data_IF_171478441532
#
_entry.id   IF_171478441532
#
_cell.length_a   1.000
_cell.length_b   1.000
_cell.length_c   1.000
_cell.angle_alpha   90.00
_cell.angle_beta   90.00
_cell.angle_gamma   90.00
#
_symmetry.space_group_name_H-M   'P 1'
#
loop_
_entity.id
_entity.type
_entity.pdbx_description
1 polymer ?
#
# COMPACT_ATOMS: atom_id res chain seq x y z
N UNK A 1 10.21 9.19 22.39
CA UNK A 1 9.98 11.12 22.62
C UNK A 1 9.88 11.57 21.21
N UNK A 2 11.26 11.71 20.59
CA UNK A 2 11.48 12.28 19.64
C UNK A 2 10.26 11.80 18.08
N UNK A 3 9.27 10.77 17.89
CA UNK A 3 8.97 10.58 16.65
C UNK A 3 7.65 11.68 16.86
N UNK A 4 7.01 11.26 18.26
CA UNK A 4 5.56 12.28 18.53
C UNK A 4 5.90 13.95 18.05
N UNK A 5 6.71 14.33 18.74
CA UNK A 5 7.09 15.59 18.40
C UNK A 5 7.35 15.83 17.21
N UNK A 6 7.95 15.29 16.25
CA UNK A 6 8.13 15.30 14.76
C UNK A 6 6.17 15.27 13.99
N UNK A 7 5.80 14.62 14.62
CA UNK A 7 4.47 14.07 14.57
C UNK A 7 3.06 15.18 14.62
N UNK A 8 3.73 15.87 15.79
CA UNK A 8 2.80 16.84 15.91
C UNK A 8 2.74 18.20 15.03
N UNK A 9 4.12 18.54 14.49
CA UNK A 9 4.51 19.90 13.42
C UNK A 9 3.31 19.24 12.44
N UNK A 10 3.22 18.15 11.90
CA UNK A 10 2.24 17.81 10.19
C UNK A 10 1.12 17.74 10.70
N UNK A 11 0.42 18.48 9.40
CA UNK A 11 -1.04 19.01 9.73
C UNK A 11 -1.99 17.72 9.64
N UNK A 12 -3.39 18.17 9.66
CA UNK A 12 -4.33 16.90 9.55
C UNK A 12 -4.97 16.55 7.83
N UNK A 13 -4.43 17.81 7.23
CA UNK A 13 -5.03 17.15 6.25
C UNK A 13 -3.82 16.70 5.36
N UNK A 14 -2.69 16.55 5.69
CA UNK A 14 -1.67 15.66 5.44
C UNK A 14 -1.54 14.17 5.86
N UNK A 15 -1.80 14.18 7.07
CA UNK A 15 -2.48 12.57 7.84
C UNK A 15 -3.45 11.98 7.25
N UNK A 16 -4.68 13.41 6.61
CA UNK A 16 -6.03 12.12 5.96
C UNK A 16 -5.42 11.98 4.67
N UNK A 17 -4.64 12.21 3.84
CA UNK A 17 -3.48 11.60 2.89
C UNK A 17 -3.14 10.31 3.10
N UNK A 18 -1.82 10.42 4.54
CA UNK A 18 -1.42 8.95 4.42
C UNK A 18 -2.00 8.13 5.02
N UNK A 19 -3.11 8.46 5.77
CA UNK A 19 -4.00 7.42 6.55
C UNK A 19 -4.71 6.23 4.75
N UNK A 20 -5.14 7.49 4.01
CA UNK A 20 -5.95 6.72 2.72
C UNK A 20 -4.86 6.00 2.18
N UNK A 21 -3.57 6.33 1.79
CA UNK A 21 -2.51 5.33 1.51
C UNK A 21 -2.34 4.07 2.11
N UNK A 22 -2.21 4.39 3.41
CA UNK A 22 -1.99 2.98 4.86
C UNK A 22 -3.28 1.73 4.59
N UNK A 23 -4.41 2.13 4.36
CA UNK A 23 -5.45 1.88 4.28
C UNK A 23 -5.61 1.21 2.94
N UNK A 24 -5.27 1.94 1.97
CA UNK A 24 -4.67 1.26 0.56
C UNK A 24 -3.81 0.28 0.73
N UNK A 25 -2.70 -0.10 1.38
CA UNK A 25 -1.41 -0.86 1.02
C UNK A 25 -1.88 -1.89 1.94
N UNK A 26 -2.65 -1.84 3.26
CA UNK A 26 -2.99 -2.57 4.18
C UNK A 26 -4.57 -3.51 3.37
N UNK A 27 -5.35 -3.73 2.10
CA UNK A 27 -5.80 -4.32 1.39
C UNK A 27 -5.34 -5.34 0.57
N UNK A 28 -4.05 -5.57 0.79
CA UNK A 28 -3.09 -6.38 0.02
C UNK A 28 -3.88 -7.80 0.10
N UNK A 29 -4.70 -8.35 0.76
CA UNK A 29 -5.35 -10.02 0.52
C UNK A 29 -5.95 -9.22 -0.82
N UNK A 30 -6.95 -8.36 -0.87
CA UNK A 30 -7.69 -8.04 -2.16
C UNK A 30 -6.96 -8.34 -3.35
N UNK A 31 -5.82 -7.57 -3.11
CA UNK A 31 -4.84 -7.24 -4.64
C UNK A 31 -4.24 -8.49 -5.07
N UNK A 32 -3.53 -9.13 -3.75
CA UNK A 32 -2.95 -10.85 -4.40
C UNK A 32 -4.06 -11.68 -5.27
N UNK A 33 -5.00 -11.38 -4.63
CA UNK A 33 -6.46 -12.48 -5.13
C UNK A 33 -6.85 -11.81 -6.73
N UNK A 34 -6.88 -10.76 -6.67
CA UNK A 34 -6.78 -10.13 -8.11
C UNK A 34 -6.24 -10.94 -8.95
N UNK A 35 -4.45 -10.49 -8.95
CA UNK A 35 -3.48 -11.15 -9.56
C UNK A 35 -4.16 -13.33 -10.05
N UNK A 36 -4.72 -13.27 -8.88
CA UNK A 36 -4.64 -15.07 -8.99
C UNK A 36 -6.52 -15.25 -9.90
N UNK A 37 -6.55 -14.46 -10.01
CA UNK A 37 -7.95 -14.42 -11.24
C UNK A 37 -7.43 -14.51 -12.57
N UNK A 38 -6.92 -14.35 -12.99
CA UNK A 38 -6.15 -13.66 -14.31
C UNK A 38 -5.65 -15.11 -14.61
N UNK A 39 -6.43 -15.28 -16.02
CA UNK A 39 -6.13 -16.53 -16.53
C UNK A 39 -5.28 -16.50 -17.43
N UNK A 40 -4.54 -17.92 -16.94
CA UNK A 40 -2.70 -18.22 -17.82
C UNK A 40 -1.50 -17.65 -16.72
N UNK A 41 -1.79 -16.99 -16.04
CA UNK A 41 -1.01 -16.28 -14.62
C UNK A 41 -1.14 -16.47 -13.53
N UNK A 42 -2.57 -17.58 -12.97
CA UNK A 42 -2.74 -17.54 -11.63
C UNK A 42 -1.80 -18.53 -10.55
N UNK A 43 -1.66 -18.81 -9.79
CA UNK A 43 -1.01 -19.44 -8.55
C UNK A 43 -2.49 -20.39 -8.34
N UNK A 44 -2.30 -21.53 -9.12
CA UNK A 44 -3.38 -22.77 -8.93
C UNK A 44 -3.38 -23.27 -8.00
N UNK A 45 -2.35 -23.37 -6.74
CA UNK A 45 -1.97 -24.09 -5.60
C UNK A 45 -1.51 -23.52 -4.41
N UNK A 46 -1.26 -21.91 -4.51
CA UNK A 46 -0.92 -20.86 -3.28
C UNK A 46 1.18 -21.71 -3.20
N UNK A 47 1.35 -22.58 -3.96
CA UNK A 47 2.65 -22.93 -4.22
C UNK A 47 2.85 -23.34 -5.85
N UNK A 48 2.14 -22.98 -6.80
CA UNK A 48 2.88 -23.21 -8.14
C UNK A 48 4.42 -22.92 -8.53
N UNK A 49 4.63 -23.69 -9.11
CA UNK A 49 6.25 -23.34 -9.55
C UNK A 49 6.12 -22.45 -11.05
N UNK A 50 5.44 -22.14 -11.77
CA UNK A 50 5.35 -21.19 -12.53
C UNK A 50 5.50 -19.88 -12.33
N UNK A 51 6.68 -18.92 -13.63
CA UNK A 51 7.21 -17.83 -13.24
C UNK A 51 6.29 -16.88 -12.59
N UNK A 52 4.77 -17.02 -13.07
CA UNK A 52 3.83 -15.66 -12.88
C UNK A 52 3.47 -16.34 -11.11
N UNK A 53 3.42 -17.19 -10.87
CA UNK A 53 3.22 -17.96 -9.62
C UNK A 53 4.11 -17.45 -8.46
N UNK A 54 5.29 -17.18 -9.10
CA UNK A 54 6.76 -16.93 -8.58
C UNK A 54 6.90 -15.44 -8.22
N UNK A 55 6.14 -15.01 -8.96
CA UNK A 55 6.51 -13.27 -8.94
C UNK A 55 5.40 -13.12 -8.22
N UNK A 56 3.87 -13.38 -8.37
CA UNK A 56 2.72 -12.69 -7.52
C UNK A 56 3.49 -12.81 -5.92
N UNK A 57 3.94 -14.36 -5.58
CA UNK A 57 3.91 -13.90 -3.84
C UNK A 57 5.59 -13.69 -3.94
N UNK A 58 6.33 -13.05 -4.12
CA UNK A 58 6.99 -12.04 -3.97
C UNK A 58 6.93 -10.73 -3.99
N UNK A 59 6.18 -10.49 -5.02
CA UNK A 59 5.49 -8.74 -5.09
C UNK A 59 4.34 -8.64 -3.90
N UNK A 60 3.82 -9.71 -3.62
CA UNK A 60 2.84 -10.04 -1.79
C UNK A 60 3.61 -9.83 -0.63
N UNK A 61 4.77 -10.44 -0.69
CA UNK A 61 5.69 -10.42 0.07
C UNK A 61 6.60 -9.22 0.60
N UNK A 62 6.62 -8.54 -0.88
CA UNK A 62 7.15 -6.88 -0.94
C UNK A 62 6.42 -5.97 -0.43
N UNK A 63 5.08 -5.94 -0.74
CA UNK A 63 3.78 -5.15 -0.72
C UNK A 63 3.38 -4.93 0.83
N UNK A 64 3.58 -6.58 1.25
CA UNK A 64 3.42 -6.64 2.71
C UNK A 64 4.12 -5.64 4.05
N UNK A 65 5.02 -5.24 3.45
CA UNK A 65 6.23 -4.46 4.58
C UNK A 65 5.59 -2.74 4.26
N UNK A 66 4.93 -2.58 2.91
CA UNK A 66 4.39 -1.13 3.12
C UNK A 66 3.48 -0.72 4.20
N UNK A 67 2.26 -1.86 4.09
CA UNK A 67 1.39 -1.44 5.18
C UNK A 67 1.85 -1.74 6.92
N UNK A 68 2.53 -2.64 7.13
CA UNK A 68 3.32 -2.55 8.14
C UNK A 68 3.89 -1.36 8.37
N UNK A 69 4.91 -0.65 7.71
CA UNK A 69 5.34 0.40 8.38
C UNK A 69 4.62 1.49 8.35
N UNK A 70 4.08 1.78 7.74
CA UNK A 70 3.15 2.59 7.43
C UNK A 70 1.60 2.62 8.91
N UNK A 71 1.16 1.52 9.05
CA UNK A 71 0.60 1.26 10.15
C UNK A 71 1.06 1.56 11.34
N UNK A 72 2.48 0.60 11.69
CA UNK A 72 3.23 1.13 12.58
C UNK A 72 3.96 2.55 13.25
N UNK A 73 3.91 3.24 12.05
CA UNK A 73 4.23 4.62 12.02
C UNK A 73 3.33 5.46 12.62
N UNK A 74 2.14 5.21 11.64
CA UNK A 74 0.47 6.17 12.44
C UNK A 74 -0.16 5.48 13.65
N UNK A 75 0.62 4.47 13.93
CA UNK A 75 -0.12 4.32 15.72
C UNK A 75 1.21 4.85 16.54
N UNK A 76 2.10 4.85 16.47
CA UNK A 76 3.45 5.59 17.38
C UNK A 76 3.07 6.83 16.80
N UNK A 77 2.54 7.75 16.13
CA UNK A 77 2.64 9.18 16.04
C UNK A 77 1.57 9.75 16.87
N UNK A 78 0.49 8.96 17.65
CA UNK A 78 -0.50 9.46 18.70
C UNK A 78 -1.06 10.29 18.45
N UNK A 79 -1.47 10.77 16.56
CA UNK A 79 -1.67 11.77 16.34
C UNK A 79 -3.54 11.25 15.92
N UNK A 80 -3.42 9.83 15.73
CA UNK A 80 -4.93 9.18 14.52
C UNK A 80 -5.56 7.98 15.70
N UNK A 81 -7.01 8.07 15.18
CA UNK A 81 -7.92 6.99 16.08
C UNK A 81 -7.71 5.97 15.42
N UNK A 82 -6.66 4.68 15.89
CA UNK A 82 -6.58 3.42 14.91
C UNK A 82 -7.55 2.84 14.97
N UNK A 83 -8.80 2.82 15.98
CA UNK A 83 -10.11 1.88 15.88
C UNK A 83 -10.57 1.87 14.81
N UNK A 84 -10.99 3.46 14.27
CA UNK A 84 -11.40 3.92 12.94
C UNK A 84 -11.03 3.52 11.78
N UNK A 85 -9.22 3.74 11.84
CA UNK A 85 -8.79 3.25 10.79
C UNK A 85 -8.64 1.72 10.98
N UNK A 86 -8.53 0.91 11.53
CA UNK A 86 -8.74 -0.64 11.90
C UNK A 86 -10.36 -1.27 11.15
N UNK A 87 -10.98 -0.16 11.72
CA UNK A 87 -12.35 -0.78 10.82
C UNK A 87 -12.71 -0.36 9.39
N UNK A 88 -12.34 0.51 9.48
CA UNK A 88 -12.16 1.16 7.95
C UNK A 88 -11.70 -0.06 6.57
N UNK A 89 -10.24 -0.35 7.47
CA UNK A 89 -9.74 -1.59 6.57
C UNK A 89 -10.44 -2.96 6.42
N UNK A 90 -11.00 -3.10 7.54
CA UNK A 90 -11.89 -4.43 7.73
C UNK A 90 -13.08 -4.44 6.73
N UNK A 91 -13.43 -3.32 6.91
CA UNK A 91 -14.66 -2.77 5.76
C UNK A 91 -13.98 -3.03 4.45
N UNK A 92 -13.26 -2.50 3.90
CA UNK A 92 -12.64 -2.15 2.50
C UNK A 92 -12.21 -4.10 2.38
N UNK A 93 -11.28 -4.64 3.11
CA UNK A 93 -11.24 -6.12 2.62
C UNK A 93 -12.31 -6.59 2.21
N UNK A 94 -13.06 -6.50 3.19
CA UNK A 94 -14.56 -7.61 3.29
C UNK A 94 -15.79 -7.20 2.27
N UNK A 95 -15.30 -5.74 1.30
CA UNK A 95 -16.13 -5.47 0.61
C UNK A 95 -15.26 -5.97 -0.73
N UNK A 96 -13.84 -6.02 -0.73
CA UNK A 96 -13.07 -6.21 -1.66
C UNK A 96 -13.15 -5.25 -3.12
N UNK A 97 -12.60 -5.65 -4.10
CA UNK A 97 -12.70 -4.34 -5.14
C UNK A 97 -12.54 -5.17 -6.38
N UNK A 98 -13.66 -4.52 -8.03
CA UNK A 98 -13.37 -5.38 -9.17
C UNK A 98 -12.74 -4.08 -10.16
N UNK A 99 -12.23 -4.64 -10.78
CA UNK A 99 -11.22 -3.90 -11.62
C UNK A 99 -11.17 -3.83 -13.29
N UNK A 100 -12.74 -4.61 -13.53
CA UNK A 100 -13.44 -5.01 -14.40
C UNK A 100 -12.46 -5.28 -15.95
N UNK A 101 -11.88 -6.14 -14.99
CA UNK A 101 -10.22 -7.09 -16.06
C UNK A 101 -10.93 -8.40 -17.06
N UNK A 102 -12.03 -8.33 -16.36
CA UNK A 102 -12.99 -10.24 -17.05
C UNK A 102 -11.86 -11.18 -16.61
N UNK A 103 -11.28 -11.50 -15.48
CA UNK A 103 -9.86 -12.40 -15.95
C UNK A 103 -8.47 -12.37 -16.78
N UNK A 104 -9.13 -11.55 -18.06
CA UNK A 104 -8.43 -10.74 -18.82
C UNK A 104 -6.46 -10.30 -18.47
N UNK A 105 -5.77 -11.11 -17.98
CA UNK A 105 -4.33 -10.67 -17.97
C UNK A 105 -4.22 -9.43 -18.66
N UNK A 106 -4.37 -9.28 -19.87
CA UNK A 106 -3.76 -8.00 -20.63
C UNK A 106 -4.41 -6.46 -19.99
N UNK A 107 -5.73 -6.76 -19.59
CA UNK A 107 -6.32 -5.56 -19.24
C UNK A 107 -6.18 -5.61 -17.70
N UNK A 108 -5.84 -6.83 -16.79
CA UNK A 108 -4.71 -6.84 -15.78
C UNK A 108 -3.53 -6.13 -15.23
N UNK A 109 -2.44 -6.34 -16.14
CA UNK A 109 -1.49 -5.77 -16.75
C UNK A 109 -1.40 -4.34 -16.64
N UNK A 110 -2.43 -3.78 -17.26
CA UNK A 110 -2.24 -2.47 -17.65
C UNK A 110 -2.71 -1.83 -16.45
N UNK A 111 -3.68 -2.41 -15.95
CA UNK A 111 -4.58 -1.36 -14.71
C UNK A 111 -3.12 -1.70 -13.42
N UNK A 112 -2.81 -3.35 -13.41
CA UNK A 112 -1.50 -2.82 -12.40
C UNK A 112 -0.53 -2.07 -12.62
N UNK A 113 0.26 -1.52 -14.22
CA UNK A 113 1.12 -0.72 -14.09
C UNK A 113 0.38 0.53 -14.27
N UNK A 114 -0.48 0.82 -14.12
CA UNK A 114 -0.86 2.20 -13.58
C UNK A 114 -1.27 2.56 -12.63
N UNK A 115 -1.52 1.74 -11.83
CA UNK A 115 -1.85 2.01 -10.18
C UNK A 115 -0.29 1.74 -9.43
N UNK A 116 0.63 0.65 -9.98
CA UNK A 116 1.99 1.47 -9.18
C UNK A 116 2.41 2.57 -9.58
N UNK A 117 2.49 2.90 -11.04
CA UNK A 117 2.66 4.60 -11.07
C UNK A 117 1.41 5.62 -10.45
N UNK A 118 0.39 5.02 -10.10
CA UNK A 118 -0.14 6.00 -9.11
C UNK A 118 0.46 6.08 -7.81
N UNK A 119 0.60 4.94 -7.21
CA UNK A 119 1.10 4.52 -5.99
C UNK A 119 2.75 5.12 -5.87
N UNK A 120 3.25 4.85 -6.58
CA UNK A 120 5.21 5.82 -6.88
C UNK A 120 4.47 7.26 -6.50
N UNK A 121 4.07 8.00 -7.63
CA UNK A 121 3.73 9.29 -7.39
C UNK A 121 2.50 9.87 -5.52
N UNK A 122 2.01 9.19 -5.18
CA UNK A 122 1.32 9.15 -4.34
C UNK A 122 2.06 9.89 -2.93
N UNK A 123 3.22 7.99 -2.78
CA UNK A 123 4.02 8.23 -2.14
C UNK A 123 5.18 9.21 -2.00
N UNK A 124 5.84 9.60 -3.32
CA UNK A 124 6.97 10.39 -3.42
C UNK A 124 6.47 12.13 -3.40
N UNK A 125 5.15 12.58 -2.94
CA UNK A 125 4.50 13.45 -2.60
C UNK A 125 4.27 13.56 -1.32
N UNK A 126 3.73 12.68 -0.85
CA UNK A 126 4.01 12.35 0.86
C UNK A 126 4.93 12.52 1.73
N UNK A 127 6.26 11.99 0.79
CA UNK A 127 8.14 11.94 1.15
C UNK A 127 8.48 12.87 1.35
N UNK A 128 8.03 14.27 0.21
CA UNK A 128 8.70 15.22 0.12
C UNK A 128 7.63 16.05 1.36
N UNK A 129 6.37 16.00 1.35
CA UNK A 129 5.60 17.16 1.89
C UNK A 129 6.24 16.78 3.87
N UNK A 130 6.41 15.49 3.96
CA UNK A 130 7.15 15.29 5.14
C UNK A 130 8.24 15.71 5.79
N UNK A 131 9.52 15.99 4.53
CA UNK A 131 9.96 16.41 4.87
C UNK A 131 9.90 18.14 4.97
N UNK A 132 9.19 18.63 3.85
CA UNK A 132 8.41 19.70 3.95
C UNK A 132 8.30 20.29 5.69
N UNK A 133 7.49 19.28 6.22
CA UNK A 133 7.33 19.26 7.77
C UNK A 133 8.22 19.04 8.70
N UNK A 134 8.93 18.97 7.85
CA UNK A 134 10.60 18.55 9.62
C UNK A 134 10.74 17.00 9.80
N UNK A 135 9.77 16.19 9.00
CA UNK A 135 9.99 14.99 9.81
C UNK A 135 10.66 13.98 8.39
N UNK A 136 12.17 13.72 8.62
CA UNK A 136 12.78 13.33 7.73
C UNK A 136 12.59 11.93 7.92
N UNK A 137 12.24 11.42 8.86
CA UNK A 137 11.91 9.34 8.80
C UNK A 137 10.77 9.38 8.49
N UNK A 138 9.55 10.11 8.65
CA UNK A 138 8.66 9.89 7.13
C UNK A 138 9.10 10.40 6.10
N UNK A 139 9.43 11.28 5.63
CA UNK A 139 10.20 11.20 4.27
C UNK A 139 10.62 10.15 3.68
N UNK A 140 11.69 9.38 4.52
CA UNK A 140 12.38 8.29 3.88
C UNK A 140 11.46 7.13 3.71
N UNK A 141 10.57 6.72 5.05
CA UNK A 141 9.81 6.04 4.88
C UNK A 141 8.99 5.49 3.70
N UNK A 142 7.83 6.56 2.99
CA UNK A 142 7.34 7.37 2.22
C UNK A 142 8.16 7.50 0.72
N UNK A 143 9.78 7.26 1.05
CA UNK A 143 10.42 7.81 -0.35
C UNK A 143 11.09 6.13 -0.50
N UNK A 144 11.22 5.20 0.27
CA UNK A 144 11.51 3.69 0.05
C UNK A 144 10.07 3.14 -0.31
N UNK A 145 9.19 3.69 -0.15
CA UNK A 145 7.91 2.63 -0.26
C UNK A 145 7.90 3.24 -2.33
N UNK A 146 8.14 4.68 -2.39
CA UNK A 146 7.81 5.19 -3.56
C UNK A 146 8.87 4.25 -4.25
N UNK A 147 10.49 3.94 -3.80
CA UNK A 147 11.61 3.50 -4.77
C UNK A 147 10.85 2.20 -4.97
N UNK A 148 10.11 1.41 -5.05
CA UNK A 148 10.05 -0.10 -5.40
C UNK A 148 10.34 0.07 -6.80
N UNK A 149 11.53 -0.94 -7.06
CA UNK A 149 11.64 -1.33 -8.29
C UNK A 149 11.03 -2.61 -8.64
N UNK A 150 10.53 -2.58 -9.50
CA UNK A 150 10.67 -4.16 -10.71
C UNK A 150 11.52 -4.83 -10.59
#
# INVERSE_FOLDING_TARGET
MALRSRAAEIPDAYYVCLVGNMITEEALPTYENVLNTFDGTRDETGASTTAWARWTRKWTAEENRHGDVLSKYLYLSGRLNMRQIETTIQHLIGAGMMIEADNDPYRGFVYTSFQERATFISHGNTARKAKEHGDVLLARICGLIAAKHI
#
